data_IF_843993694581
#
_entry.id   IF_843993694581
#
_cell.length_a   1.000
_cell.length_b   1.000
_cell.length_c   1.000
_cell.angle_alpha   90.00
_cell.angle_beta   90.00
_cell.angle_gamma   90.00
#
_symmetry.space_group_name_H-M   'P 1'
#
loop_
_entity.id
_entity.type
_entity.pdbx_description
1 polymer ?
#
# COMPACT_ATOMS: atom_id res chain seq x y z
N UNK A 1 26.27 31.34 25.87
CA UNK A 1 24.97 31.76 25.31
C UNK A 1 25.03 30.88 24.37
N UNK A 2 23.30 30.22 24.69
CA UNK A 2 22.91 29.14 24.10
C UNK A 2 22.88 29.77 22.57
N UNK A 3 22.90 28.65 21.39
CA UNK A 3 21.74 28.58 20.33
C UNK A 3 21.87 27.05 19.84
N UNK A 4 20.54 26.50 20.48
CA UNK A 4 20.50 25.62 20.31
C UNK A 4 19.73 25.56 18.62
N UNK A 5 19.74 24.96 17.62
CA UNK A 5 19.20 24.52 16.49
C UNK A 5 18.09 23.58 16.37
N UNK A 6 16.92 24.08 16.66
CA UNK A 6 15.24 23.36 16.49
C UNK A 6 15.19 22.85 15.21
N UNK A 7 15.44 21.34 14.90
CA UNK A 7 15.10 21.18 13.76
C UNK A 7 13.34 20.90 13.49
N UNK A 8 12.67 21.81 12.75
CA UNK A 8 11.35 21.41 12.45
C UNK A 8 11.50 20.31 11.40
N UNK A 9 10.23 19.26 12.09
CA UNK A 9 10.73 18.89 10.57
C UNK A 9 9.32 18.93 9.63
N UNK A 10 9.35 18.64 8.24
CA UNK A 10 9.04 19.19 7.88
C UNK A 10 8.15 17.79 6.90
N UNK A 11 6.71 17.84 7.58
CA UNK A 11 5.90 16.78 6.61
C UNK A 11 6.28 17.21 5.28
N UNK A 12 6.47 17.01 4.17
CA UNK A 12 6.80 17.51 2.79
C UNK A 12 5.38 16.99 1.89
N UNK A 13 4.05 17.83 2.21
CA UNK A 13 2.95 18.05 1.63
C UNK A 13 3.76 18.81 0.73
N UNK A 14 3.96 18.68 -0.91
CA UNK A 14 4.00 19.66 -2.19
C UNK A 14 2.68 20.09 -2.77
N UNK A 15 2.14 21.21 -1.88
CA UNK A 15 1.01 21.93 -3.01
C UNK A 15 1.19 23.10 -3.12
N UNK A 16 1.40 23.12 -4.66
CA UNK A 16 2.07 24.12 -5.77
C UNK A 16 0.44 25.38 -5.53
N UNK A 17 0.26 26.59 -4.99
CA UNK A 17 -0.31 27.37 -4.86
C UNK A 17 -0.61 28.48 -4.32
N UNK A 18 0.47 29.33 -4.21
CA UNK A 18 0.16 30.83 -3.56
C UNK A 18 0.30 32.13 -4.61
N UNK A 19 -0.52 32.39 -4.91
CA UNK A 19 -0.10 34.10 -5.21
C UNK A 19 0.56 34.92 -4.02
N UNK A 20 1.95 35.42 -4.42
CA UNK A 20 2.25 36.53 -4.07
C UNK A 20 2.32 37.73 -3.76
N UNK A 21 2.04 38.68 -2.73
CA UNK A 21 2.21 39.59 -3.28
C UNK A 21 3.58 40.66 -3.75
N UNK A 22 3.36 41.66 -4.41
CA UNK A 22 4.46 42.21 -5.33
C UNK A 22 5.68 42.81 -4.36
N UNK A 23 6.80 42.41 -4.25
CA UNK A 23 8.07 42.83 -3.24
C UNK A 23 8.76 42.74 -4.95
N UNK A 24 9.71 44.06 -5.06
CA UNK A 24 11.04 44.32 -6.35
C UNK A 24 11.54 43.23 -6.59
N UNK A 25 11.24 42.77 -7.94
CA UNK A 25 11.83 41.93 -8.79
C UNK A 25 13.89 42.13 -8.84
N UNK A 26 14.32 41.09 -7.73
CA UNK A 26 15.44 40.89 -8.41
C UNK A 26 16.11 39.60 -9.47
N UNK A 27 17.32 39.38 -9.94
CA UNK A 27 17.32 39.30 -10.96
C UNK A 27 16.65 37.47 -10.45
N UNK A 28 15.92 37.24 -11.30
CA UNK A 28 14.85 35.79 -11.23
C UNK A 28 16.37 34.15 -11.24
N UNK A 29 15.54 33.90 -9.93
CA UNK A 29 17.10 32.79 -9.84
C UNK A 29 16.61 31.63 -11.29
N UNK A 30 18.05 31.47 -12.07
CA UNK A 30 17.58 30.59 -13.12
C UNK A 30 16.60 29.63 -12.58
N UNK A 31 15.99 28.78 -13.58
CA UNK A 31 14.94 28.04 -13.13
C UNK A 31 16.04 26.19 -13.20
N UNK A 32 16.03 26.25 -12.03
CA UNK A 32 16.39 24.94 -11.77
C UNK A 32 16.06 23.73 -12.68
N UNK A 33 16.92 22.99 -13.59
CA UNK A 33 16.65 21.67 -14.47
C UNK A 33 16.21 20.82 -13.86
N UNK A 34 14.74 20.35 -14.91
CA UNK A 34 13.79 19.67 -14.81
C UNK A 34 14.66 18.48 -14.25
N UNK A 35 14.30 17.55 -13.46
CA UNK A 35 15.16 16.12 -12.60
C UNK A 35 15.43 15.68 -13.60
N UNK A 36 16.33 14.99 -14.24
CA UNK A 36 16.27 13.99 -15.17
C UNK A 36 15.61 12.64 -14.78
N UNK A 37 14.58 11.79 -15.34
CA UNK A 37 13.79 11.02 -14.93
C UNK A 37 14.21 9.82 -14.82
N UNK A 38 14.66 8.56 -14.37
CA UNK A 38 15.30 7.76 -14.92
C UNK A 38 14.96 6.51 -15.25
N UNK A 39 15.21 5.83 -16.53
CA UNK A 39 14.05 5.05 -17.32
C UNK A 39 13.41 3.95 -16.43
N UNK A 40 14.11 3.25 -15.47
CA UNK A 40 13.60 2.26 -14.85
C UNK A 40 12.76 2.38 -13.80
N UNK A 41 12.54 3.91 -13.05
CA UNK A 41 11.37 4.66 -12.27
C UNK A 41 10.04 4.76 -12.79
N UNK A 42 9.23 4.46 -11.98
CA UNK A 42 7.74 4.84 -12.46
C UNK A 42 7.34 5.40 -11.92
N UNK A 43 6.36 6.64 -12.40
CA UNK A 43 5.89 8.01 -12.34
C UNK A 43 6.81 9.19 -13.01
N UNK A 44 6.44 10.21 -13.16
CA UNK A 44 7.32 11.70 -13.46
C UNK A 44 7.89 12.58 -12.90
N UNK A 45 7.13 12.59 -11.93
CA UNK A 45 7.31 13.89 -10.65
C UNK A 45 9.17 13.53 -9.78
N UNK A 46 9.28 14.52 -9.44
CA UNK A 46 10.43 14.26 -8.69
C UNK A 46 10.58 13.17 -7.75
N UNK A 47 11.63 12.56 -7.79
CA UNK A 47 11.68 11.76 -6.79
C UNK A 47 12.66 11.74 -5.65
N UNK A 48 13.07 12.66 -5.35
CA UNK A 48 13.78 13.31 -4.49
C UNK A 48 14.29 12.84 -3.35
N UNK A 49 12.26 12.93 -2.23
CA UNK A 49 11.38 12.53 -1.28
C UNK A 49 10.93 11.14 -1.43
N UNK A 50 10.83 10.31 -2.41
CA UNK A 50 9.94 9.25 -2.81
C UNK A 50 10.13 7.96 -3.74
N UNK A 51 11.34 8.42 -4.00
CA UNK A 51 11.33 7.39 -5.54
C UNK A 51 11.80 6.13 -4.86
N UNK A 52 12.53 5.74 -3.89
CA UNK A 52 12.48 4.21 -3.47
C UNK A 52 10.83 3.75 -2.79
N UNK A 53 10.68 4.75 -1.90
CA UNK A 53 8.63 4.18 -1.42
C UNK A 53 8.14 3.78 -2.79
N UNK A 54 7.48 5.48 -3.50
CA UNK A 54 7.09 4.93 -4.59
C UNK A 54 7.12 3.30 -5.42
N UNK A 55 8.53 3.26 -5.88
CA UNK A 55 8.86 2.12 -6.57
C UNK A 55 8.63 1.38 -5.59
N UNK A 56 8.69 1.19 -4.85
CA UNK A 56 8.27 -0.41 -3.78
C UNK A 56 7.39 -0.46 -3.95
N UNK A 57 5.94 0.24 -3.61
CA UNK A 57 4.70 0.02 -3.55
C UNK A 57 4.36 -0.06 -5.07
N UNK A 58 4.77 0.74 -6.17
CA UNK A 58 4.29 -0.05 -7.24
C UNK A 58 4.81 -1.43 -7.44
N UNK A 59 5.98 -2.11 -7.47
CA UNK A 59 6.56 -3.41 -7.54
C UNK A 59 5.54 -3.97 -6.44
N UNK A 60 5.08 -3.78 -5.63
CA UNK A 60 4.34 -4.53 -4.45
C UNK A 60 3.15 -4.62 -4.77
N UNK A 61 2.41 -3.75 -5.50
CA UNK A 61 0.73 -3.94 -6.42
C UNK A 61 0.82 -5.01 -7.16
N UNK A 62 2.16 -4.67 -7.91
CA UNK A 62 1.99 -5.92 -9.30
C UNK A 62 2.18 -6.96 -8.83
N UNK A 63 2.90 -7.42 -8.00
CA UNK A 63 3.33 -8.17 -7.50
C UNK A 63 2.05 -9.16 -7.11
N UNK A 64 1.38 -8.31 -5.89
CA UNK A 64 0.31 -8.74 -5.18
C UNK A 64 -1.30 -8.94 -6.26
N UNK A 65 -1.09 -8.51 -7.86
CA UNK A 65 -2.07 -9.02 -8.46
C UNK A 65 -1.77 -9.44 -9.63
N UNK A 66 -0.41 -10.70 -9.32
CA UNK A 66 0.72 -11.58 -10.69
C UNK A 66 1.29 -10.70 -11.49
N UNK A 67 1.18 -9.44 -11.78
CA UNK A 67 1.88 -9.05 -12.79
C UNK A 67 3.91 -8.80 -12.23
N UNK A 68 4.34 -9.61 -12.73
CA UNK A 68 5.88 -9.55 -12.90
C UNK A 68 6.29 -8.00 -13.28
N UNK A 69 6.75 -7.53 -12.60
CA UNK A 69 7.89 -6.30 -13.22
C UNK A 69 8.56 -6.33 -14.14
N UNK A 70 8.80 -5.34 -14.76
CA UNK A 70 9.85 -5.35 -15.50
C UNK A 70 11.55 -5.43 -14.82
N UNK A 71 11.92 -5.80 -15.44
CA UNK A 71 13.98 -6.07 -15.13
C UNK A 71 14.62 -4.56 -14.32
N UNK A 72 14.20 -3.85 -15.50
CA UNK A 72 15.13 -2.67 -15.30
C UNK A 72 14.33 -1.70 -14.22
N UNK A 73 13.01 -2.27 -13.61
CA UNK A 73 12.79 -1.31 -12.34
C UNK A 73 13.26 -2.15 -11.45
N UNK A 74 13.13 -3.42 -11.33
CA UNK A 74 13.35 -4.08 -10.15
C UNK A 74 15.17 -4.27 -9.85
N UNK A 75 15.88 -3.86 -11.17
CA UNK A 75 17.24 -2.90 -10.80
C UNK A 75 17.54 -1.78 -10.90
N UNK A 76 16.67 -1.17 -10.79
CA UNK A 76 16.88 0.46 -10.59
C UNK A 76 16.67 0.61 -8.89
N UNK A 77 15.71 -0.40 -8.49
CA UNK A 77 15.40 -0.27 -7.27
C UNK A 77 16.55 -0.75 -5.91
N UNK A 78 17.56 -1.95 -6.53
CA UNK A 78 17.95 -2.61 -5.55
C UNK A 78 19.56 -1.86 -6.31
N UNK A 79 19.98 -1.04 -7.02
CA UNK A 79 20.68 -0.17 -7.53
C UNK A 79 20.61 0.94 -6.51
N UNK A 80 19.74 1.38 -5.91
CA UNK A 80 19.62 2.45 -4.53
C UNK A 80 20.23 1.87 -3.34
N UNK A 81 20.50 0.69 -3.72
CA UNK A 81 21.15 0.05 -1.61
C UNK A 81 22.31 0.65 -1.73
N UNK A 82 22.37 1.14 -0.66
CA UNK A 82 23.92 1.29 0.23
C UNK A 82 24.29 0.55 0.65
N UNK A 83 25.67 0.62 0.52
CA UNK A 83 26.55 -0.44 0.62
C UNK A 83 26.38 -1.26 1.98
N UNK A 84 26.13 -0.09 2.85
CA UNK A 84 25.43 -0.61 4.28
C UNK A 84 24.48 -1.71 4.11
N UNK A 85 23.53 -1.48 3.89
CA UNK A 85 22.34 -1.68 3.28
C UNK A 85 21.13 -1.10 3.27
N UNK A 86 21.49 0.14 3.83
CA UNK A 86 20.63 1.17 3.77
C UNK A 86 19.62 1.75 2.66
N UNK A 87 18.36 2.22 2.25
CA UNK A 87 17.80 2.81 1.24
C UNK A 87 17.96 4.42 1.36
N UNK A 88 18.35 5.25 0.71
CA UNK A 88 17.64 7.18 0.64
C UNK A 88 16.32 7.00 0.04
N UNK A 89 15.73 8.01 0.42
CA UNK A 89 14.59 8.02 -0.41
C UNK A 89 15.12 8.18 -2.09
N UNK A 90 16.27 9.14 -2.41
CA UNK A 90 16.56 8.81 -3.58
C UNK A 90 18.52 8.67 -3.87
N UNK A 91 18.85 8.07 -4.84
CA UNK A 91 20.00 8.11 -5.40
C UNK A 91 19.96 8.82 -6.87
N UNK A 92 20.55 9.67 -7.06
CA UNK A 92 20.63 10.29 -8.65
C UNK A 92 21.47 9.65 -9.50
N UNK A 93 22.46 9.28 -8.28
CA UNK A 93 24.12 8.69 -9.00
C UNK A 93 24.14 7.31 -8.15
N UNK A 94 24.07 6.07 -8.73
CA UNK A 94 24.41 4.86 -7.78
C UNK A 94 25.71 4.45 -8.09
N UNK A 95 26.40 5.35 -8.39
CA UNK A 95 28.00 4.28 -9.24
C UNK A 95 28.43 5.21 -7.95
N UNK A 96 27.91 6.43 -7.18
CA UNK A 96 29.03 7.46 -6.01
C UNK A 96 28.22 6.49 -4.91
N UNK A 97 29.44 6.66 -4.05
CA UNK A 97 29.21 5.80 -2.86
C UNK A 97 28.51 6.46 -1.44
N UNK A 98 27.59 5.68 -0.63
CA UNK A 98 26.69 6.46 0.46
C UNK A 98 27.72 6.94 1.02
N UNK A 99 27.62 8.43 1.44
CA UNK A 99 28.53 9.43 2.12
C UNK A 99 27.77 9.45 3.58
N UNK A 100 28.18 10.32 4.36
CA UNK A 100 28.07 10.64 5.59
C UNK A 100 26.48 11.90 5.79
N UNK A 101 26.26 12.93 4.53
CA UNK A 101 25.52 13.57 4.08
C UNK A 101 23.91 12.65 3.50
N UNK A 102 24.16 11.75 3.01
CA UNK A 102 23.24 11.04 2.32
C UNK A 102 22.26 10.87 3.21
N UNK A 103 21.07 11.21 3.56
CA UNK A 103 20.23 11.27 3.99
C UNK A 103 19.47 9.93 3.96
N UNK A 104 19.36 8.48 4.38
CA UNK A 104 18.59 7.28 4.19
C UNK A 104 17.74 7.23 5.77
N UNK A 105 16.51 6.61 5.47
CA UNK A 105 15.29 6.44 6.61
C UNK A 105 15.40 4.99 6.02
N UNK A 106 14.52 4.65 7.55
CA UNK A 106 13.76 3.28 7.85
C UNK A 106 12.82 3.07 6.99
N UNK A 107 11.78 4.09 6.26
CA UNK A 107 10.62 3.59 5.75
C UNK A 107 11.06 3.00 4.35
N UNK A 108 11.65 4.01 3.09
CA UNK A 108 12.24 3.52 2.23
C UNK A 108 12.82 2.28 2.58
N UNK A 109 14.06 2.07 3.27
CA UNK A 109 14.55 0.79 3.29
C UNK A 109 13.71 -0.40 3.87
N UNK A 110 12.45 -0.09 4.31
CA UNK A 110 11.54 -1.63 5.09
C UNK A 110 10.90 -1.81 3.81
N UNK A 111 10.20 -0.53 3.15
CA UNK A 111 9.45 -1.07 1.82
C UNK A 111 10.02 -1.44 0.74
N UNK A 112 11.51 -1.05 0.53
CA UNK A 112 12.52 -2.12 0.05
C UNK A 112 12.70 -3.07 -0.04
N UNK A 113 12.94 -3.64 1.10
CA UNK A 113 12.48 -5.10 2.26
C UNK A 113 11.52 -5.59 1.42
N UNK A 114 10.25 -5.18 1.79
CA UNK A 114 8.98 -5.87 1.54
C UNK A 114 9.06 -6.21 0.49
N UNK A 115 8.69 -5.48 -0.56
CA UNK A 115 8.83 -5.46 -2.00
C UNK A 115 9.86 -6.57 -2.88
N UNK A 116 11.23 -6.89 -2.10
CA UNK A 116 12.37 -7.53 -2.81
C UNK A 116 12.11 -8.53 -1.95
N UNK A 117 11.75 -9.21 -0.39
CA UNK A 117 11.11 -10.34 -0.38
C UNK A 117 10.05 -10.97 -1.57
N UNK A 118 9.10 -10.11 -1.51
CA UNK A 118 7.62 -10.74 -2.38
C UNK A 118 7.99 -11.14 -3.49
N UNK A 119 9.06 -10.29 -4.24
CA UNK A 119 9.54 -10.75 -5.51
C UNK A 119 10.43 -12.00 -5.65
N UNK A 120 11.06 -12.48 -4.72
CA UNK A 120 12.32 -13.86 -4.13
C UNK A 120 13.49 -13.22 -4.90
N UNK A 121 14.51 -14.01 -4.59
CA UNK A 121 15.77 -14.20 -5.50
C UNK A 121 16.88 -12.81 -5.35
N UNK A 122 15.98 -11.67 -3.81
CA UNK A 122 17.06 -10.89 -3.78
C UNK A 122 17.52 -10.92 -1.95
N UNK A 123 18.00 -12.21 -1.58
CA UNK A 123 17.91 -12.74 0.10
C UNK A 123 19.24 -11.64 0.14
N UNK A 124 20.31 -11.50 -0.55
CA UNK A 124 21.33 -10.53 -0.20
C UNK A 124 20.98 -9.10 0.19
N UNK A 125 20.50 -8.49 -0.91
CA UNK A 125 20.30 -7.80 -0.62
C UNK A 125 18.97 -7.29 0.74
N UNK A 126 17.78 -7.73 0.68
CA UNK A 126 17.10 -8.18 1.74
C UNK A 126 17.86 -8.57 3.27
N UNK A 127 18.93 -9.31 3.14
CA UNK A 127 19.03 -9.37 4.06
C UNK A 127 20.26 -8.03 5.11
N UNK A 128 20.82 -7.26 3.91
CA UNK A 128 21.32 -6.28 4.18
C UNK A 128 21.08 -5.36 4.62
N UNK A 129 19.67 -5.15 4.45
CA UNK A 129 18.68 -4.16 4.86
C UNK A 129 18.24 -4.18 6.21
N UNK A 130 17.91 -5.28 6.39
CA UNK A 130 17.42 -5.80 7.62
C UNK A 130 18.57 -6.32 8.68
N UNK A 131 19.57 -5.94 8.55
CA UNK A 131 20.61 -5.81 8.93
C UNK A 131 20.97 -4.42 9.75
N UNK A 132 20.56 -3.62 8.46
CA UNK A 132 21.21 -2.47 8.88
C UNK A 132 19.67 -1.51 9.78
N UNK A 133 18.23 -2.33 9.65
CA UNK A 133 17.04 -1.34 10.47
C UNK A 133 17.30 -2.11 11.96
N UNK A 134 17.94 -3.32 12.20
CA UNK A 134 18.36 -4.18 13.70
C UNK A 134 19.23 -2.85 14.03
N UNK A 135 20.32 -2.27 13.53
CA UNK A 135 21.43 -2.09 14.10
C UNK A 135 21.14 -0.10 14.54
N UNK A 136 19.60 0.10 14.21
CA UNK A 136 19.33 1.77 14.17
C UNK A 136 18.09 1.24 14.53
N UNK A 137 17.75 0.56 15.19
CA UNK A 137 16.79 0.18 16.45
C UNK A 137 16.99 1.04 17.90
N UNK A 138 15.62 1.67 17.54
CA UNK A 138 15.78 2.63 19.31
C UNK A 138 15.87 1.97 20.13
N UNK A 139 15.77 2.43 21.76
CA UNK A 139 15.85 1.54 23.24
C UNK A 139 14.34 1.35 24.12
N UNK A 140 13.83 2.01 22.74
CA UNK A 140 12.05 1.71 23.16
C UNK A 140 12.01 0.41 22.51
N UNK A 141 12.32 -0.28 21.14
CA UNK A 141 11.87 -1.01 20.77
C UNK A 141 11.73 -0.86 19.45
N UNK A 142 11.02 0.56 19.38
CA UNK A 142 10.94 1.08 17.90
C UNK A 142 11.80 1.73 16.89
N UNK A 143 11.44 2.65 15.83
CA UNK A 143 12.04 3.30 14.61
C UNK A 143 11.16 5.01 14.89
N UNK A 144 11.88 5.65 14.37
CA UNK A 144 11.50 6.88 13.79
C UNK A 144 12.22 6.93 12.05
N UNK A 145 11.32 7.97 11.88
CA UNK A 145 11.35 7.75 10.06
C UNK A 145 13.09 7.80 9.70
N UNK A 146 13.86 8.85 10.06
CA UNK A 146 15.34 9.17 10.30
C UNK A 146 15.92 8.43 11.52
N UNK A 147 17.26 7.54 11.39
CA UNK A 147 18.09 6.66 12.34
C UNK A 147 18.36 7.89 13.78
N UNK A 148 17.82 7.18 14.96
CA UNK A 148 18.40 8.23 15.88
C UNK A 148 16.73 9.04 15.88
N UNK A 149 16.42 9.16 15.46
CA UNK A 149 14.68 10.09 15.63
C UNK A 149 14.19 9.14 17.21
N UNK A 150 13.33 9.58 17.33
CA UNK A 150 11.91 9.32 18.48
C UNK A 150 11.48 8.28 17.41
N UNK A 151 11.01 6.90 17.97
CA UNK A 151 10.03 6.23 17.61
C UNK A 151 8.57 6.76 17.39
N UNK A 152 8.27 6.33 15.91
CA UNK A 152 6.95 6.37 15.71
C UNK A 152 6.22 5.17 15.37
N UNK A 153 4.48 5.57 15.09
CA UNK A 153 4.19 4.07 14.74
C UNK A 153 3.92 3.70 13.72
N UNK A 154 4.30 4.81 12.14
CA UNK A 154 3.90 4.70 11.06
C UNK A 154 5.54 3.64 10.65
N UNK A 155 6.90 4.42 11.06
CA UNK A 155 8.01 3.84 11.02
C UNK A 155 8.29 2.25 11.44
N UNK A 156 7.48 2.27 13.21
CA UNK A 156 7.64 0.93 13.49
C UNK A 156 7.40 0.03 13.04
N UNK A 157 6.09 0.20 12.35
CA UNK A 157 4.82 -0.91 11.45
C UNK A 157 5.38 -1.14 10.27
N UNK A 158 5.88 -0.03 9.43
CA UNK A 158 6.61 -0.99 7.99
C UNK A 158 8.29 -1.47 8.44
N UNK A 159 8.53 -1.03 9.48
CA UNK A 159 9.95 -2.20 9.92
C UNK A 159 9.34 -3.15 10.42
N UNK A 160 8.41 -3.49 10.97
CA UNK A 160 7.35 -5.02 11.73
C UNK A 160 7.49 -5.58 10.35
N UNK A 161 6.23 -4.81 9.31
CA UNK A 161 6.14 -5.45 8.26
C UNK A 161 7.70 -6.04 7.54
N UNK A 162 8.53 -5.19 7.01
CA UNK A 162 10.05 -5.65 6.75
C UNK A 162 10.71 -6.71 7.21
N UNK A 163 10.50 -7.07 8.84
CA UNK A 163 11.18 -8.08 9.43
C UNK A 163 10.40 -9.34 9.10
N UNK A 164 9.35 -9.42 8.99
CA UNK A 164 8.02 -10.14 8.65
C UNK A 164 8.29 -10.64 7.71
N UNK A 165 8.48 -10.04 6.18
CA UNK A 165 8.30 -10.42 5.57
C UNK A 165 9.82 -11.04 4.49
N UNK A 166 10.92 -10.60 5.58
CA UNK A 166 12.32 -11.38 5.73
C UNK A 166 12.17 -12.32 5.80
N UNK A 167 11.24 -13.15 6.55
CA UNK A 167 10.86 -14.57 7.17
C UNK A 167 11.04 -14.43 8.81
N UNK A 168 11.34 -12.95 9.31
CA UNK A 168 12.49 -13.41 10.66
C UNK A 168 10.60 -13.00 11.80
N UNK A 169 10.92 -13.17 12.72
CA UNK A 169 9.66 -13.12 13.88
C UNK A 169 10.32 -11.62 14.32
N UNK A 170 9.12 -10.51 14.43
CA UNK A 170 9.67 -9.49 14.73
C UNK A 170 9.91 -9.15 16.26
N UNK A 171 9.01 -10.18 16.92
CA UNK A 171 9.35 -10.33 18.32
C UNK A 171 10.61 -10.32 19.15
N UNK A 172 11.73 -10.94 17.91
CA UNK A 172 12.72 -11.35 18.80
C UNK A 172 14.07 -10.27 18.37
N UNK A 173 13.47 -9.16 17.47
CA UNK A 173 14.17 -8.43 17.30
C UNK A 173 14.18 -6.94 17.99
N UNK A 174 15.15 -7.84 19.27
CA UNK A 174 15.32 -6.55 20.38
C UNK A 174 16.35 -5.54 20.47
N UNK A 175 15.83 -4.57 21.11
CA UNK A 175 16.86 -3.37 21.47
C UNK A 175 16.68 -2.88 23.07
N UNK A 176 17.53 -2.99 24.07
CA UNK A 176 17.65 -2.69 25.32
C UNK A 176 16.20 -3.52 26.24
N UNK A 177 15.76 -5.07 25.78
CA UNK A 177 15.04 -6.15 26.03
C UNK A 177 13.57 -5.68 26.10
N UNK A 178 13.37 -4.96 24.69
CA UNK A 178 12.16 -4.46 23.88
C UNK A 178 12.07 -4.52 22.74
N UNK A 179 10.82 -5.37 22.49
CA UNK A 179 10.65 -5.20 20.70
C UNK A 179 9.97 -4.20 20.55
N UNK A 180 9.57 -4.31 19.00
CA UNK A 180 8.69 -3.62 18.09
C UNK A 180 7.26 -3.54 18.33
N UNK A 181 7.17 -4.08 19.39
CA UNK A 181 5.59 -4.76 19.71
C UNK A 181 5.39 -3.75 20.90
N UNK A 182 6.83 -3.65 21.65
CA UNK A 182 6.91 -2.60 22.77
C UNK A 182 6.25 -1.09 22.78
N UNK A 183 7.51 -0.89 21.53
CA UNK A 183 7.29 0.51 21.48
C UNK A 183 5.90 0.97 20.71
N UNK A 184 5.20 -0.06 19.80
CA UNK A 184 3.71 0.33 19.09
C UNK A 184 3.03 0.54 20.33
N UNK A 185 2.53 -0.72 21.34
CA UNK A 185 1.92 -0.58 22.66
C UNK A 185 1.78 0.79 23.03
N UNK A 186 3.32 1.62 23.66
CA UNK A 186 3.26 2.52 24.01
C UNK A 186 2.76 3.80 23.34
N UNK A 187 1.91 3.61 22.15
CA UNK A 187 1.48 4.67 21.07
C UNK A 187 0.28 4.61 20.87
N UNK A 188 -0.40 3.68 21.36
CA UNK A 188 -1.77 3.27 21.57
C UNK A 188 -2.25 3.76 22.67
N UNK A 189 -3.25 4.49 22.24
CA UNK A 189 -4.18 5.27 23.29
C UNK A 189 -5.47 4.20 23.87
N UNK A 190 -5.83 4.63 24.97
CA UNK A 190 -6.83 4.09 25.70
C UNK A 190 -7.96 4.23 25.01
N UNK A 191 -9.19 3.29 25.34
CA UNK A 191 -10.55 2.82 25.16
C UNK A 191 -11.26 3.87 25.33
N UNK A 192 -11.05 4.86 25.94
CA UNK A 192 -12.04 6.08 26.35
C UNK A 192 -11.51 7.07 26.10
N UNK A 193 -12.72 8.30 25.80
CA UNK A 193 -11.99 9.82 25.65
C UNK A 193 -11.81 9.73 24.15
N UNK A 194 -11.23 10.97 23.68
CA UNK A 194 -11.48 11.41 22.14
C UNK A 194 -10.38 10.43 21.50
N UNK A 195 -10.23 9.69 20.63
CA UNK A 195 -9.64 8.93 19.65
C UNK A 195 -9.46 7.20 20.57
N UNK A 196 -10.23 7.07 21.22
CA UNK A 196 -10.47 6.02 22.02
C UNK A 196 -10.05 4.67 20.89
N UNK A 197 -9.02 4.33 21.24
CA UNK A 197 -8.34 3.13 20.78
C UNK A 197 -7.30 3.35 19.33
N UNK A 198 -6.88 4.59 18.89
CA UNK A 198 -6.23 5.02 17.92
C UNK A 198 -4.99 4.51 18.68
N UNK A 199 -3.62 4.87 17.25
CA UNK A 199 -2.70 5.03 17.58
C UNK A 199 -2.43 6.29 17.24
N UNK A 200 -1.15 6.92 18.22
CA UNK A 200 -0.25 8.70 17.77
C UNK A 200 0.60 7.99 17.18
N UNK A 201 0.55 9.19 16.39
CA UNK A 201 1.93 9.42 14.93
C UNK A 201 3.32 9.29 16.47
N UNK A 202 3.21 9.96 17.02
CA UNK A 202 4.18 10.64 18.28
C UNK A 202 3.58 11.23 19.44
N UNK A 203 4.50 10.64 20.57
CA UNK A 203 4.07 11.74 21.93
C UNK A 203 4.94 13.12 21.52
N UNK A 204 3.79 13.84 22.14
CA UNK A 204 3.93 15.82 22.26
C UNK A 204 5.37 15.91 23.39
N UNK A 205 5.86 16.86 23.27
CA UNK A 205 6.72 17.40 24.35
C UNK A 205 6.29 17.19 25.87
N UNK A 206 5.05 16.98 26.15
CA UNK A 206 4.80 16.72 27.06
C UNK A 206 4.14 15.16 27.37
N UNK A 207 4.74 14.38 26.34
CA UNK A 207 4.42 12.80 26.56
C UNK A 207 2.61 12.50 26.39
N UNK A 208 2.07 13.81 25.67
CA UNK A 208 0.58 13.59 25.40
C UNK A 208 0.57 12.48 24.13
N UNK A 209 -0.44 11.68 24.09
CA UNK A 209 -0.87 11.51 22.86
C UNK A 209 -1.98 11.77 22.13
N UNK A 210 -2.28 11.94 20.96
CA UNK A 210 -2.91 12.14 19.82
C UNK A 210 -3.20 11.47 19.18
N UNK A 211 -4.78 10.76 18.58
CA UNK A 211 -4.93 9.84 17.60
C UNK A 211 -4.53 10.62 16.69
N UNK A 212 -4.39 9.47 15.33
CA UNK A 212 -3.89 9.40 14.08
C UNK A 212 -4.36 8.83 13.73
N UNK A 213 -4.79 9.01 12.18
CA UNK A 213 -5.53 8.02 11.22
C UNK A 213 -4.90 7.19 10.50
N UNK A 214 -3.69 8.16 10.00
CA UNK A 214 -2.43 7.02 9.44
C UNK A 214 -1.43 6.20 10.27
N UNK A 215 -1.20 6.50 11.32
CA UNK A 215 -0.91 6.34 12.26
C UNK A 215 -1.57 4.74 12.68
N UNK A 216 -2.84 5.07 13.10
CA UNK A 216 -3.65 3.92 13.03
C UNK A 216 -3.43 2.63 12.38
N UNK A 217 -3.82 3.43 11.10
CA UNK A 217 -3.61 2.40 9.82
C UNK A 217 -2.79 1.84 10.03
N UNK A 218 -1.00 2.03 9.93
CA UNK A 218 -0.52 1.22 9.90
C UNK A 218 -0.23 0.68 10.91
N UNK A 219 -0.41 1.33 12.39
CA UNK A 219 -0.01 0.17 13.31
C UNK A 219 -0.98 -0.86 13.69
N UNK A 220 -2.21 -0.76 13.13
CA UNK A 220 -2.75 -2.22 12.83
C UNK A 220 -2.32 -3.29 11.99
N UNK A 221 -1.70 -3.23 10.98
CA UNK A 221 -0.89 -3.82 10.34
C UNK A 221 0.42 -4.34 11.20
N UNK A 222 1.17 -3.25 11.41
CA UNK A 222 2.21 -3.65 12.44
C UNK A 222 2.09 -4.89 13.23
N UNK A 223 0.89 -4.31 14.41
CA UNK A 223 0.75 -5.12 15.59
C UNK A 223 0.22 -6.59 15.47
N UNK A 224 -0.08 -6.88 13.91
CA UNK A 224 -0.27 -7.83 13.37
C UNK A 224 1.12 -8.36 12.78
N UNK A 225 2.21 -8.33 12.58
CA UNK A 225 3.20 -8.37 11.93
C UNK A 225 3.59 -8.19 10.40
N UNK A 226 2.10 -7.59 9.85
CA UNK A 226 1.79 -7.76 8.21
C UNK A 226 2.47 -6.41 7.91
N UNK A 227 2.77 -6.81 6.44
CA UNK A 227 3.42 -6.08 5.56
C UNK A 227 2.64 -4.96 4.78
N UNK A 228 3.08 -4.01 4.25
CA UNK A 228 2.04 -2.46 3.32
C UNK A 228 0.70 -2.95 2.33
N UNK A 229 0.88 -4.78 2.43
CA UNK A 229 0.07 -5.03 1.02
C UNK A 229 -1.12 -6.03 2.14
N UNK A 230 -1.33 -5.59 3.80
CA UNK A 230 -2.00 -6.33 4.50
C UNK A 230 -2.35 -8.06 3.80
N UNK A 231 -3.34 -8.67 5.02
CA UNK A 231 -3.37 -9.91 4.28
C UNK A 231 -5.04 -10.45 4.26
N UNK A 232 -5.07 -11.31 3.25
CA UNK A 232 -6.87 -11.27 2.97
C UNK A 232 -7.34 -11.97 4.14
N UNK A 233 -7.55 -11.52 5.15
CA UNK A 233 -8.40 -12.02 6.37
C UNK A 233 -9.82 -12.66 6.50
N UNK A 234 -10.27 -13.92 6.59
CA UNK A 234 -11.63 -14.03 6.76
C UNK A 234 -12.00 -13.21 8.05
N UNK A 235 -13.20 -12.65 7.09
CA UNK A 235 -14.43 -12.23 8.13
C UNK A 235 -14.81 -12.23 9.19
N UNK A 236 -14.28 -11.83 10.42
CA UNK A 236 -15.01 -11.68 11.86
C UNK A 236 -16.38 -12.10 11.69
N UNK A 237 -17.14 -12.70 12.30
CA UNK A 237 -18.66 -12.85 13.04
C UNK A 237 -19.05 -11.93 14.25
N UNK A 238 -18.45 -11.35 14.48
CA UNK A 238 -18.26 -9.87 14.99
C UNK A 238 -17.11 -9.51 15.79
N UNK A 239 -16.47 -8.17 14.90
CA UNK A 239 -15.48 -7.94 15.78
C UNK A 239 -15.44 -7.35 17.46
N UNK A 240 -13.85 -8.04 18.45
CA UNK A 240 -14.40 -7.04 19.59
C UNK A 240 -14.14 -5.90 20.03
N UNK A 241 -15.34 -5.75 20.82
CA UNK A 241 -14.89 -4.67 21.55
C UNK A 241 -13.56 -3.74 21.50
N UNK A 242 -13.28 -2.40 21.88
CA UNK A 242 -11.99 -2.54 22.56
C UNK A 242 -11.59 -2.30 23.66
N UNK A 243 -11.14 -2.76 24.18
CA UNK A 243 -10.40 -3.40 25.09
C UNK A 243 -8.86 -2.89 25.82
N UNK A 244 -8.09 -3.70 26.96
CA UNK A 244 -6.65 -3.13 27.19
C UNK A 244 -5.85 -3.39 25.93
N UNK A 245 -4.69 -2.45 25.47
CA UNK A 245 -3.95 -2.80 24.57
C UNK A 245 -2.38 -3.52 25.02
N UNK A 246 -2.96 -4.25 26.20
CA UNK A 246 -1.59 -4.77 26.87
C UNK A 246 -0.69 -5.85 25.78
N UNK A 247 -1.61 -6.25 24.47
CA UNK A 247 -1.66 -7.10 23.54
C UNK A 247 -1.61 -6.96 22.27
N UNK A 248 -1.12 -6.76 21.06
CA UNK A 248 -0.61 -6.41 20.51
C UNK A 248 -1.77 -6.77 19.38
N UNK A 249 -2.36 -7.71 19.35
CA UNK A 249 -3.30 -8.54 18.48
C UNK A 249 -4.42 -7.76 18.85
N UNK A 250 -5.12 -7.27 20.24
CA UNK A 250 -6.19 -6.70 20.93
C UNK A 250 -5.67 -5.15 20.58
N UNK A 251 -4.51 -4.57 20.70
CA UNK A 251 -4.15 -3.52 20.21
C UNK A 251 -4.34 -2.64 18.59
N UNK A 252 -4.40 -3.88 18.12
CA UNK A 252 -4.89 -3.91 16.14
C UNK A 252 -6.24 -4.05 16.17
N UNK A 253 -7.30 -4.30 16.91
CA UNK A 253 -8.36 -4.62 16.98
C UNK A 253 -9.00 -2.99 18.08
N UNK A 254 -8.35 -2.32 18.62
CA UNK A 254 -8.45 -1.18 18.91
C UNK A 254 -8.42 -0.13 17.67
N UNK A 255 -7.51 -0.49 17.31
CA UNK A 255 -6.96 1.02 16.17
C UNK A 255 -7.85 0.62 15.27
N UNK A 256 -8.65 -0.84 14.76
CA UNK A 256 -9.34 -1.01 13.68
C UNK A 256 -10.93 -0.42 14.11
N UNK A 257 -11.08 -0.23 15.72
CA UNK A 257 -12.34 -0.13 16.36
C UNK A 257 -12.92 1.55 15.90
N UNK A 258 -11.60 2.46 16.28
CA UNK A 258 -11.22 3.59 15.64
C UNK A 258 -11.27 4.03 14.38
N UNK A 259 -10.58 3.00 13.63
CA UNK A 259 -10.89 3.36 12.24
C UNK A 259 -12.08 3.42 11.34
N UNK A 260 -13.04 2.32 12.17
CA UNK A 260 -14.38 2.65 11.56
C UNK A 260 -15.21 3.55 12.05
N UNK A 261 -15.12 4.06 12.97
CA UNK A 261 -16.06 4.90 13.35
C UNK A 261 -15.72 6.31 12.71
N UNK A 262 -14.28 6.59 12.50
CA UNK A 262 -13.32 7.59 11.73
C UNK A 262 -14.09 7.64 10.38
N UNK A 263 -14.25 6.33 9.78
CA UNK A 263 -14.68 6.19 8.07
C UNK A 263 -16.32 6.11 8.31
N UNK A 264 -17.05 5.93 9.31
CA UNK A 264 -18.16 5.88 9.01
C UNK A 264 -19.50 7.31 8.91
N UNK A 265 -18.51 8.59 9.18
CA UNK A 265 -19.66 9.32 8.76
C UNK A 265 -19.11 9.63 7.51
N UNK A 266 -18.14 10.06 7.00
CA UNK A 266 -17.52 10.43 5.30
C UNK A 266 -17.13 9.68 4.40
N UNK A 267 -17.20 8.57 4.72
CA UNK A 267 -17.05 6.91 3.98
C UNK A 267 -14.85 7.21 3.89
N UNK A 268 -14.23 8.10 4.22
CA UNK A 268 -13.16 8.61 3.91
C UNK A 268 -12.31 8.93 5.23
N UNK A 269 -11.07 8.88 5.60
CA UNK A 269 -10.58 9.74 6.26
C UNK A 269 -10.35 11.18 5.57
N UNK A 270 -9.70 12.08 6.74
CA UNK A 270 -9.62 13.57 6.68
C UNK A 270 -8.67 14.29 7.12
N UNK A 271 -7.87 14.60 5.63
CA UNK A 271 -6.61 15.38 5.73
C UNK A 271 -6.16 16.02 6.16
N UNK A 272 -6.19 16.71 7.88
CA UNK A 272 -5.94 17.80 8.42
C UNK A 272 -4.74 18.91 8.48
N UNK A 273 -3.86 19.50 7.56
CA UNK A 273 -3.20 20.71 7.51
C UNK A 273 -3.42 21.60 7.96
N UNK A 274 -2.27 21.97 9.33
CA UNK A 274 -2.60 23.14 10.04
C UNK A 274 -2.46 24.64 8.71
N UNK A 275 -3.77 25.53 8.72
CA UNK A 275 -4.50 26.59 7.56
C UNK A 275 -4.75 25.91 6.38
N UNK A 276 -4.44 24.90 6.05
CA UNK A 276 -5.34 24.24 4.86
C UNK A 276 -7.23 24.31 5.60
N UNK A 277 -7.80 23.84 4.42
CA UNK A 277 -9.31 22.99 5.04
C UNK A 277 -9.13 22.08 4.47
N UNK A 278 -9.56 21.17 5.66
CA UNK A 278 -9.79 19.48 5.45
C UNK A 278 -10.17 19.32 4.32
N UNK A 279 -9.64 18.41 3.59
CA UNK A 279 -9.62 17.85 2.59
C UNK A 279 -9.80 15.81 2.63
N UNK A 280 -10.28 15.19 1.80
CA UNK A 280 -10.29 14.00 1.59
C UNK A 280 -9.28 13.52 1.73
N UNK A 281 -8.59 12.40 2.23
CA UNK A 281 -7.09 11.92 2.30
C UNK A 281 -7.59 10.75 1.47
N UNK A 282 -7.36 10.50 0.53
CA UNK A 282 -7.39 8.74 -0.12
C UNK A 282 -6.74 8.28 0.23
N UNK A 283 -5.04 8.34 -0.14
CA UNK A 283 -4.30 7.54 0.34
C UNK A 283 -4.39 7.03 1.95
N UNK A 284 -4.76 7.60 3.04
CA UNK A 284 -4.80 7.27 4.24
C UNK A 284 -6.25 6.10 4.07
N UNK A 285 -6.93 6.94 3.29
CA UNK A 285 -8.12 6.09 3.46
C UNK A 285 -8.07 4.40 2.30
N UNK A 286 -7.50 4.18 2.04
CA UNK A 286 -6.58 3.11 1.20
C UNK A 286 -6.09 2.10 1.86
N UNK A 287 -4.61 3.08 2.74
CA UNK A 287 -4.85 2.51 3.91
C UNK A 287 -5.14 1.44 4.99
N UNK A 288 -6.21 2.46 5.40
CA UNK A 288 -7.51 2.45 6.74
C UNK A 288 -8.43 1.00 5.68
N UNK A 289 -8.43 0.87 4.86
CA UNK A 289 -9.61 -0.18 4.11
C UNK A 289 -8.33 -1.53 4.16
N UNK A 290 -6.82 -1.06 3.77
CA UNK A 290 -6.22 -2.77 3.82
C UNK A 290 -6.35 -3.36 5.40
N UNK A 291 -5.96 -1.97 6.29
CA UNK A 291 -6.22 -2.21 8.04
C UNK A 291 -7.35 -2.93 8.48
N UNK A 292 -8.18 -2.58 8.14
CA UNK A 292 -9.57 -3.21 8.35
C UNK A 292 -9.69 -4.60 7.71
N UNK A 293 -9.20 -4.59 6.45
CA UNK A 293 -9.51 -6.31 5.71
C UNK A 293 -8.30 -7.01 6.38
N UNK A 294 -7.38 -6.51 7.04
CA UNK A 294 -5.96 -7.50 7.50
C UNK A 294 -6.37 -7.85 8.90
N UNK A 295 -7.50 -7.09 9.57
CA UNK A 295 -7.96 -7.74 10.94
C UNK A 295 -9.60 -8.14 10.62
N UNK A 296 -9.76 -8.55 9.33
CA UNK A 296 -11.18 -9.53 9.22
C UNK A 296 -12.20 -8.98 9.32
N UNK A 297 -12.60 -7.54 8.72
CA UNK A 297 -12.98 -6.57 9.25
C UNK A 297 -13.34 -5.70 7.82
N UNK A 298 -13.26 -6.29 7.12
CA UNK A 298 -13.10 -5.83 5.45
C UNK A 298 -14.95 -4.95 5.12
N UNK A 299 -15.67 -5.87 5.61
CA UNK A 299 -17.22 -5.30 5.32
C UNK A 299 -17.37 -4.30 6.05
N UNK A 300 -16.68 -3.96 7.08
CA UNK A 300 -16.96 -2.37 7.39
C UNK A 300 -15.69 -1.16 6.55
N UNK A 301 -15.10 -1.75 5.77
CA UNK A 301 -14.66 -0.75 5.05
C UNK A 301 -15.18 -0.66 3.53
N UNK A 302 -16.16 -1.64 3.18
CA UNK A 302 -16.57 -1.66 1.74
C UNK A 302 -16.91 -0.06 1.73
N UNK A 303 -18.17 0.33 2.62
CA UNK A 303 -18.21 1.72 1.70
C UNK A 303 -17.52 2.85 1.59
N UNK A 304 -16.16 2.71 2.07
CA UNK A 304 -15.27 3.60 2.05
C UNK A 304 -14.07 3.73 0.58
N UNK A 305 -14.25 1.71 0.47
CA UNK A 305 -13.92 1.15 -0.82
C UNK A 305 -14.44 1.82 -2.21
N UNK A 306 -16.37 1.66 -1.82
CA UNK A 306 -16.71 2.57 -2.84
C UNK A 306 -16.45 4.00 -3.06
N UNK A 307 -16.94 4.67 -1.70
CA UNK A 307 -16.29 5.91 -2.36
C UNK A 307 -15.10 6.53 -2.78
N UNK A 308 -13.93 5.61 -2.77
CA UNK A 308 -12.65 5.74 -3.40
C UNK A 308 -13.10 5.19 -5.20
N UNK A 309 -13.38 4.25 -5.10
CA UNK A 309 -13.74 3.88 -6.73
C UNK A 309 -14.31 5.05 -7.64
N UNK A 310 -15.40 6.07 -6.84
CA UNK A 310 -16.03 7.11 -7.26
C UNK A 310 -15.24 8.29 -7.49
N UNK A 311 -14.31 8.87 -6.23
CA UNK A 311 -13.39 9.95 -6.60
C UNK A 311 -11.97 9.62 -6.44
N UNK A 312 -11.62 8.75 -6.64
CA UNK A 312 -9.53 8.43 -6.94
C UNK A 312 -9.07 9.34 -7.93
N UNK A 313 -10.30 9.47 -9.42
CA UNK A 313 -9.61 9.71 -10.42
C UNK A 313 -8.46 10.90 -10.70
N UNK A 314 -9.15 11.88 -9.95
CA UNK A 314 -7.96 13.40 -9.96
C UNK A 314 -6.36 13.21 -9.02
N UNK A 315 -7.06 12.69 -7.97
CA UNK A 315 -5.82 12.42 -7.27
C UNK A 315 -4.81 11.60 -7.45
N UNK A 316 -5.28 10.05 -8.26
CA UNK A 316 -4.00 9.21 -8.69
C UNK A 316 -3.62 10.01 -9.92
N UNK A 317 -3.89 10.62 -10.67
CA UNK A 317 -3.68 11.00 -11.76
C UNK A 317 -2.39 11.97 -11.50
N UNK A 318 -2.64 13.08 -10.11
CA UNK A 318 -2.02 14.19 -9.77
C UNK A 318 -0.62 13.05 -8.97
N UNK A 319 -1.11 12.52 -7.94
CA UNK A 319 -0.05 11.99 -7.04
C UNK A 319 0.09 10.92 -7.72
N UNK A 320 0.83 9.44 -8.97
CA UNK A 320 0.96 9.11 -9.61
C UNK A 320 0.96 8.10 -9.17
N UNK A 321 2.03 6.68 -9.81
CA UNK A 321 1.91 5.20 -9.40
C UNK A 321 2.25 4.98 -8.07
N UNK A 322 2.37 5.58 -6.99
CA UNK A 322 2.27 4.93 -5.19
C UNK A 322 0.73 5.11 -5.05
N UNK A 323 0.15 6.13 -5.80
CA UNK A 323 -1.54 6.52 -5.09
C UNK A 323 -2.30 5.06 -5.94
N UNK A 324 -1.76 4.80 -7.25
CA UNK A 324 -2.72 3.73 -7.76
C UNK A 324 -2.33 2.41 -7.20
N UNK A 325 -0.74 2.26 -6.64
CA UNK A 325 -0.90 1.44 -5.84
C UNK A 325 -1.40 1.42 -4.25
N UNK A 326 -1.72 2.34 -3.63
CA UNK A 326 -2.54 2.09 -2.36
C UNK A 326 -3.90 1.53 -2.80
N UNK A 327 -4.66 2.12 -4.15
CA UNK A 327 -5.94 1.49 -4.78
C UNK A 327 -5.70 0.33 -4.63
N UNK A 328 -4.98 -0.37 -5.58
CA UNK A 328 -4.74 -1.51 -5.60
C UNK A 328 -4.66 -2.27 -4.48
N UNK A 329 -3.46 -2.24 -3.57
CA UNK A 329 -3.73 -3.33 -2.21
C UNK A 329 -5.04 -2.55 -1.37
N UNK A 330 -6.07 -1.64 -1.49
CA UNK A 330 -7.04 -1.88 -0.85
C UNK A 330 -8.45 -2.87 -1.51
N UNK A 331 -8.07 -2.53 -3.25
CA UNK A 331 -9.06 -3.31 -3.54
C UNK A 331 -8.54 -4.67 -3.23
N UNK A 332 -7.08 -5.10 -3.33
CA UNK A 332 -7.24 -6.55 -3.49
C UNK A 332 -7.27 -7.10 -1.94
N UNK A 333 -6.92 -6.40 -0.88
CA UNK A 333 -7.11 -7.03 0.70
C UNK A 333 -9.02 -7.07 0.47
N UNK A 334 -9.96 -6.56 -0.02
CA UNK A 334 -11.48 -6.69 0.22
C UNK A 334 -11.63 -7.20 -0.99
N UNK A 335 -10.68 -8.02 -1.64
CA UNK A 335 -11.03 -9.10 -2.97
C UNK A 335 -11.31 -8.38 -3.95
N UNK A 336 -11.69 -7.74 -4.11
CA UNK A 336 -12.12 -6.84 -5.23
C UNK A 336 -11.03 -6.97 -6.12
N UNK A 337 -11.57 -6.65 -7.63
CA UNK A 337 -10.79 -6.96 -9.06
C UNK A 337 -10.01 -5.65 -9.30
N UNK A 338 -9.02 -5.12 -8.89
CA UNK A 338 -8.19 -3.43 -9.23
C UNK A 338 -8.53 -3.46 -10.81
N UNK A 339 -8.49 -4.39 -11.29
CA UNK A 339 -8.79 -4.03 -13.14
C UNK A 339 -10.29 -3.63 -13.40
N UNK A 340 -11.38 -3.31 -12.58
CA UNK A 340 -12.49 -2.91 -12.51
C UNK A 340 -12.86 -1.84 -11.50
N UNK A 341 -12.18 -1.50 -11.02
CA UNK A 341 -12.03 -0.06 -9.99
C UNK A 341 -12.65 0.97 -10.67
N UNK A 342 -13.68 1.49 -10.01
CA UNK A 342 -14.54 2.36 -10.84
C UNK A 342 -15.08 2.60 -12.25
N UNK A 343 -14.74 1.14 -12.57
CA UNK A 343 -14.89 1.16 -14.27
C UNK A 343 -13.35 1.75 -15.06
N UNK A 344 -12.45 1.26 -14.51
CA UNK A 344 -11.17 1.65 -15.01
C UNK A 344 -10.15 0.36 -14.40
N UNK A 345 -9.13 0.03 -15.41
CA UNK A 345 -8.24 -0.57 -14.74
C UNK A 345 -6.71 0.15 -14.21
N UNK A 346 -6.66 0.02 -13.11
CA UNK A 346 -5.84 0.63 -12.00
C UNK A 346 -4.53 -0.04 -12.66
N UNK A 347 -4.27 -1.14 -12.25
CA UNK A 347 -2.53 -1.84 -13.22
C UNK A 347 -2.81 -0.94 -14.36
N UNK A 348 -3.49 -1.45 -15.31
CA UNK A 348 -3.08 -0.76 -16.40
C UNK A 348 -2.42 0.62 -16.41
N UNK A 349 -3.55 1.67 -15.66
CA UNK A 349 -2.89 2.83 -15.49
C UNK A 349 -1.25 3.02 -14.89
N UNK A 350 -1.19 2.23 -14.00
CA UNK A 350 0.05 2.17 -13.09
C UNK A 350 1.35 1.76 -13.87
N UNK A 351 0.48 0.87 -14.74
CA UNK A 351 1.95 0.33 -15.33
C UNK A 351 2.74 1.12 -16.56
N UNK A 352 1.30 2.13 -16.76
CA UNK A 352 1.39 2.79 -18.24
C UNK A 352 2.64 4.43 -17.73
N UNK A 353 2.58 4.33 -16.29
CA UNK A 353 3.43 5.46 -15.72
C UNK A 353 4.94 4.98 -16.14
N UNK A 354 5.73 3.95 -16.17
CA UNK A 354 6.81 3.53 -15.91
C UNK A 354 7.24 2.13 -17.43
N UNK A 355 8.37 1.84 -17.11
CA UNK A 355 8.67 0.32 -17.86
C UNK A 355 7.53 -0.50 -17.92
N UNK A 356 7.62 -1.37 -19.40
CA UNK A 356 6.37 -2.21 -19.72
C UNK A 356 6.95 -3.54 -18.64
N UNK A 357 6.28 -3.76 -17.99
CA UNK A 357 6.10 -5.44 -17.16
C UNK A 357 6.57 -6.53 -18.43
N UNK A 358 7.57 -7.52 -17.25
CA UNK A 358 8.40 -8.45 -17.59
C UNK A 358 6.66 -9.57 -18.19
N UNK A 359 5.63 -9.27 -17.48
CA UNK A 359 4.44 -10.04 -18.03
C UNK A 359 3.09 -9.58 -17.04
N UNK A 360 1.37 -10.02 -17.75
CA UNK A 360 0.49 -9.13 -17.35
C UNK A 360 -0.12 -10.90 -17.31
N UNK A 361 -1.01 -11.20 -16.18
CA UNK A 361 -1.37 -12.22 -16.30
C UNK A 361 -2.90 -12.45 -17.31
N UNK A 362 -3.21 -12.74 -17.80
CA UNK A 362 -4.36 -12.58 -18.81
C UNK A 362 -5.59 -12.63 -18.16
N UNK A 363 -6.33 -11.83 -18.62
CA UNK A 363 -7.70 -11.70 -17.59
C UNK A 363 -8.78 -12.93 -17.64
N UNK A 364 -8.37 -14.07 -17.78
CA UNK A 364 -9.37 -14.93 -18.13
C UNK A 364 -8.68 -16.13 -17.05
N UNK A 365 -7.83 -15.82 -16.00
CA UNK A 365 -7.35 -17.37 -14.96
C UNK A 365 -7.54 -16.47 -13.84
N UNK A 366 -8.57 -16.84 -13.58
CA UNK A 366 -9.22 -17.02 -12.31
C UNK A 366 -10.35 -18.27 -11.93
N UNK A 367 -10.26 -19.19 -12.39
CA UNK A 367 -10.56 -20.46 -12.05
C UNK A 367 -10.02 -21.24 -10.18
N UNK A 368 -11.09 -21.07 -9.26
CA UNK A 368 -10.38 -21.92 -8.11
C UNK A 368 -9.74 -22.79 -8.48
N UNK A 369 -8.85 -23.43 -8.09
CA UNK A 369 -7.78 -24.10 -7.46
C UNK A 369 -8.69 -25.41 -7.02
N UNK A 370 -9.07 -25.89 -7.86
CA UNK A 370 -9.84 -27.60 -7.16
C UNK A 370 -8.95 -27.99 -6.52
N UNK A 371 -9.45 -28.44 -5.50
CA UNK A 371 -9.31 -29.40 -4.28
C UNK A 371 -8.63 -30.87 -4.80
N UNK A 372 -7.36 -31.14 -4.81
CA UNK A 372 -6.73 -32.45 -5.21
C UNK A 372 -7.72 -33.37 -4.23
N UNK A 373 -8.65 -33.73 -4.86
CA UNK A 373 -9.00 -35.20 -4.34
C UNK A 373 -8.79 -36.59 -4.52
N UNK A 374 -7.66 -36.74 -3.81
CA UNK A 374 -7.34 -38.03 -3.84
C UNK A 374 -8.00 -39.08 -3.79
N UNK A 375 -8.41 -39.97 -5.56
CA UNK A 375 -9.10 -40.50 -5.24
C UNK A 375 -8.41 -41.92 -4.86
N UNK A 376 -9.40 -42.53 -3.71
CA UNK A 376 -8.60 -44.01 -3.03
C UNK A 376 -8.80 -45.11 -4.52
N UNK A 377 -8.22 -46.16 -4.49
CA UNK A 377 -8.81 -46.99 -5.57
C UNK A 377 -9.63 -48.29 -4.67
N UNK A 378 -10.56 -48.97 -5.56
CA UNK A 378 -11.14 -50.03 -5.28
C UNK A 378 -11.39 -50.85 -6.54
N UNK A 379 -11.57 -52.04 -6.17
CA UNK A 379 -11.57 -53.08 -7.51
C UNK A 379 -12.92 -53.71 -7.65
N UNK A 380 -12.75 -54.63 -8.90
CA UNK A 380 -13.42 -55.30 -9.14
C UNK A 380 -15.03 -54.97 -9.70
N UNK A 381 -15.93 -55.06 -11.06
CA UNK A 381 -15.59 -56.16 -12.06
C UNK A 381 -16.19 -56.13 -13.28
N UNK A 382 -15.88 -56.50 -14.10
CA UNK A 382 -15.95 -56.06 -15.59
C UNK A 382 -17.36 -56.90 -16.32
N UNK A 383 -17.42 -57.30 -17.44
CA UNK A 383 -16.99 -56.49 -18.61
C UNK A 383 -18.37 -56.21 -19.81
N UNK A 384 -17.72 -55.81 -20.98
CA UNK A 384 -18.89 -56.25 -22.53
C UNK A 384 -20.07 -54.82 -22.49
N UNK A 385 -19.38 -54.36 -24.16
CA UNK A 385 -20.22 -54.16 -25.21
C UNK A 385 -20.27 -52.99 -25.87
N UNK A 386 -19.46 -52.76 -27.12
CA UNK A 386 -20.36 -52.29 -28.05
C UNK A 386 -21.09 -51.07 -28.48
N UNK A 387 -20.58 -49.59 -28.91
CA UNK A 387 -20.77 -49.43 -30.60
C UNK A 387 -21.85 -49.12 -31.06
N UNK A 388 -21.67 -48.25 -32.28
CA UNK A 388 -22.59 -47.90 -33.53
C UNK A 388 -23.72 -46.80 -33.00
N UNK A 389 -24.76 -46.23 -34.03
CA UNK A 389 -23.99 -45.40 -34.95
C UNK A 389 -24.87 -44.45 -35.42
N UNK A 390 -24.61 -43.09 -36.09
CA UNK A 390 -25.35 -42.32 -37.44
C UNK A 390 -26.74 -41.77 -36.86
N UNK A 391 -26.87 -40.53 -37.18
CA UNK A 391 -26.88 -39.43 -37.87
C UNK A 391 -28.26 -39.25 -38.53
N UNK A 392 -29.05 -38.23 -38.65
CA UNK A 392 -29.76 -37.86 -40.03
C UNK A 392 -30.47 -36.58 -39.56
N UNK A 393 -31.32 -35.74 -40.86
CA UNK A 393 -31.74 -34.56 -41.03
C UNK A 393 -32.96 -34.47 -40.88
N UNK A 394 -33.60 -33.38 -40.95
CA UNK A 394 -35.27 -32.61 -41.70
C UNK A 394 -36.90 -33.15 -41.80
N UNK A 395 -37.97 -33.28 -41.33
CA UNK A 395 -38.38 -31.79 -41.72
C UNK A 395 -39.90 -31.60 -40.87
N UNK A 396 -39.81 -30.21 -40.94
CA UNK A 396 -41.34 -29.57 -41.26
C UNK A 396 -41.60 -28.42 -40.69
N UNK A 397 -41.80 -27.57 -42.29
CA UNK A 397 -42.43 -26.18 -42.31
C UNK A 397 -43.85 -26.21 -41.99
N UNK A 398 -44.61 -24.52 -41.47
CA UNK A 398 -45.18 -23.54 -42.42
C UNK A 398 -46.01 -22.52 -41.44
N UNK A 399 -46.05 -21.34 -41.48
CA UNK A 399 -46.13 -20.34 -42.76
C UNK A 399 -46.73 -19.17 -42.19
N UNK A 400 -46.32 -17.86 -43.39
CA UNK A 400 -46.58 -17.04 -43.14
C UNK A 400 -46.55 -15.49 -42.25
N UNK A 401 -45.77 -14.44 -43.02
CA UNK A 401 -45.44 -13.83 -44.19
C UNK A 401 -45.29 -12.29 -44.22
N UNK A 402 -44.27 -12.04 -45.01
CA UNK A 402 -44.64 -10.84 -45.34
C UNK A 402 -45.06 -9.23 -45.03
N UNK A 403 -43.70 -8.55 -45.02
CA UNK A 403 -43.30 -8.40 -45.96
C UNK A 403 -42.22 -6.66 -45.70
N UNK A 404 -41.76 -6.57 -46.57
CA UNK A 404 -40.08 -5.68 -46.35
C UNK A 404 -40.36 -4.07 -46.57
N UNK A 405 -39.52 -3.44 -46.76
CA UNK A 405 -39.37 -1.71 -46.48
C UNK A 405 -39.90 -0.76 -45.35
N UNK A 406 -39.01 0.42 -45.92
CA UNK A 406 -37.63 0.95 -45.39
C UNK A 406 -37.61 2.25 -45.35
N UNK A 407 -36.65 2.85 -44.82
CA UNK A 407 -36.58 4.15 -45.34
C UNK A 407 -37.02 5.12 -44.81
N UNK A 408 -37.19 6.50 -43.77
CA UNK A 408 -36.48 7.83 -44.44
C UNK A 408 -37.95 8.84 -44.82
N UNK A 409 -37.37 10.03 -43.96
CA UNK A 409 -38.47 11.38 -44.05
C UNK A 409 -38.77 11.93 -43.00
N UNK A 410 -38.30 13.23 -42.57
CA UNK A 410 -38.17 14.43 -42.43
C UNK A 410 -39.33 14.77 -41.44
N UNK A 411 -39.32 15.66 -40.99
CA UNK A 411 -39.56 17.04 -40.16
C UNK A 411 -41.29 17.29 -40.00
N UNK A 412 -41.71 18.25 -39.38
CA UNK A 412 -42.15 19.10 -38.65
C UNK A 412 -44.07 19.18 -38.35
N UNK A 413 -44.79 19.61 -38.38
CA UNK A 413 -44.75 21.18 -37.61
C UNK A 413 -43.77 21.63 -36.44
#
# INVERSE_FOLDING_TARGET
MNLRRSAAALAAVAVIGTATPAVAAGPSPSASPSPVIPDGLYGRTDPTYDGVWRQSLTLLAQDTVGVKPALAAVDWLTGQQCANGSFAAFRADTAEPCDAELMVDTNSTAAAVQVLAALGGHDAATGKAVTWLKSVQNADGGWGYTPGGASDANSTSVVIGALAAAGGDPQDVRKGGRSPYDALLKLALPCDGDGAGAFAYQPDKKGMLTANADATAAAVLGALGKGLAGDDAKPDAAPPACGNADDPGQAAHNGAAYLRTALAKDKHLTQELPGAKPQPDYGNTADAVVALATVGQGDQAADSLRWLETHYEQWAKQSGPAAYAQLILAANAEGSDPRHFGGQDLVRLMDATGPAPASVPDAKGSEPHGSEHAAKSDKDEGPLRVAWIVGACLLALTAGGILYTSRGGRRQP
#
